data_IF_208026556609
#
_entry.id   IF_208026556609
#
_cell.length_a   1.000
_cell.length_b   1.000
_cell.length_c   1.000
_cell.angle_alpha   90.00
_cell.angle_beta   90.00
_cell.angle_gamma   90.00
#
_symmetry.space_group_name_H-M   'P 1'
#
loop_
_entity.id
_entity.type
_entity.pdbx_description
1 polymer ?
#
# COMPACT_ATOMS: atom_id res chain seq x y z
N UNK A 1 -16.76 -23.66 19.09
CA UNK A 1 -15.51 -23.89 18.39
C UNK A 1 -14.78 -22.34 19.09
N UNK A 2 -14.40 -21.90 20.12
CA UNK A 2 -13.42 -20.57 20.00
C UNK A 2 -12.84 -20.67 18.86
N UNK A 3 -12.90 -19.32 17.96
CA UNK A 3 -11.86 -19.03 16.26
C UNK A 3 -11.12 -18.38 17.14
N UNK A 4 -10.20 -19.42 17.94
CA UNK A 4 -8.84 -18.74 18.63
C UNK A 4 -7.60 -17.95 17.85
N UNK A 5 -8.05 -16.76 16.42
CA UNK A 5 -7.28 -16.59 15.75
C UNK A 5 -6.28 -15.22 16.18
N UNK A 6 -5.14 -16.14 17.03
CA UNK A 6 -4.31 -15.11 17.78
C UNK A 6 -3.96 -13.89 16.67
N UNK A 7 -4.05 -12.71 17.39
CA UNK A 7 -3.62 -11.54 16.16
C UNK A 7 -2.39 -11.82 16.36
N UNK A 8 -1.51 -11.72 14.99
CA UNK A 8 0.19 -11.59 15.05
C UNK A 8 0.59 -10.48 14.88
N UNK A 9 0.43 -10.00 16.28
CA UNK A 9 1.15 -8.18 16.54
C UNK A 9 2.72 -7.84 15.76
N UNK A 10 3.37 -9.03 15.51
CA UNK A 10 4.51 -8.56 14.89
C UNK A 10 4.60 -8.33 13.55
N UNK A 11 3.38 -9.10 12.58
CA UNK A 11 3.30 -8.92 11.58
C UNK A 11 2.52 -7.62 11.74
N UNK A 12 1.22 -7.32 12.40
CA UNK A 12 0.96 -5.79 12.10
C UNK A 12 1.53 -5.00 11.91
N UNK A 13 2.32 -4.80 13.36
CA UNK A 13 3.61 -3.54 13.17
C UNK A 13 4.61 -3.75 12.02
N UNK A 14 5.33 -4.85 11.47
CA UNK A 14 6.04 -4.77 10.55
C UNK A 14 5.25 -4.36 9.08
N UNK A 15 3.72 -4.48 9.00
CA UNK A 15 3.15 -3.94 7.57
C UNK A 15 2.94 -2.31 7.86
N UNK A 16 2.89 -1.97 9.37
CA UNK A 16 2.76 -0.47 9.45
C UNK A 16 4.11 0.56 8.99
N UNK A 17 4.88 -0.10 9.99
CA UNK A 17 6.47 -0.31 9.61
C UNK A 17 6.92 0.09 8.08
N UNK A 18 6.45 -0.98 7.50
CA UNK A 18 6.53 -1.04 5.94
C UNK A 18 6.07 0.09 5.45
N UNK A 19 4.23 0.37 5.59
CA UNK A 19 3.75 1.24 5.15
C UNK A 19 4.37 2.61 5.30
N UNK A 20 4.97 2.84 6.65
CA UNK A 20 5.53 3.93 7.02
C UNK A 20 6.69 4.42 5.79
N UNK A 21 7.45 3.79 5.64
CA UNK A 21 8.55 3.72 4.94
C UNK A 21 8.40 3.91 3.26
N UNK A 22 7.44 2.66 2.91
CA UNK A 22 7.28 2.22 1.40
C UNK A 22 6.10 3.52 0.86
N UNK A 23 4.36 3.17 1.54
CA UNK A 23 3.77 4.40 0.88
C UNK A 23 4.29 5.91 1.75
N UNK A 24 4.76 6.01 2.80
CA UNK A 24 4.76 7.34 3.80
C UNK A 24 6.24 7.83 2.27
N UNK A 25 7.15 7.07 2.45
CA UNK A 25 8.31 7.74 1.98
C UNK A 25 8.38 7.89 0.23
N UNK A 26 7.60 7.20 -0.46
CA UNK A 26 7.33 7.04 -1.96
C UNK A 26 6.35 8.08 -2.06
N UNK A 27 5.02 8.73 -0.89
CA UNK A 27 4.58 9.76 -1.26
C UNK A 27 5.24 11.25 -0.76
N UNK A 28 6.08 10.74 0.35
CA UNK A 28 7.03 12.29 0.31
C UNK A 28 7.83 12.65 -1.00
N UNK A 29 8.67 10.91 -1.82
CA UNK A 29 9.48 11.72 -2.85
C UNK A 29 8.67 12.13 -3.74
N UNK A 30 7.25 11.85 -4.16
CA UNK A 30 6.30 12.35 -4.99
C UNK A 30 5.97 13.64 -5.12
N UNK A 31 6.14 14.44 -3.88
CA UNK A 31 5.88 15.64 -3.17
C UNK A 31 7.05 16.73 -3.57
N UNK A 32 8.23 16.04 -2.84
CA UNK A 32 9.26 17.08 -2.70
C UNK A 32 10.41 16.51 -4.14
N UNK A 33 10.58 15.56 -4.45
CA UNK A 33 11.33 15.11 -5.80
C UNK A 33 10.33 14.95 -6.97
N UNK A 34 9.66 14.82 -7.83
CA UNK A 34 8.58 14.53 -8.36
C UNK A 34 9.51 13.92 -9.64
N UNK A 35 10.19 15.37 -10.14
CA UNK A 35 10.89 15.19 -11.10
C UNK A 35 12.29 13.73 -11.05
N UNK A 36 12.91 13.60 -10.37
CA UNK A 36 13.80 12.61 -9.77
C UNK A 36 12.90 11.03 -9.82
N UNK A 37 12.23 10.80 -9.36
CA UNK A 37 10.77 10.07 -9.20
C UNK A 37 10.38 9.15 -10.78
N UNK A 38 9.99 10.66 -11.40
CA UNK A 38 9.30 10.61 -12.76
C UNK A 38 10.55 9.61 -13.71
N UNK A 39 11.83 10.14 -13.68
CA UNK A 39 13.04 10.22 -14.33
C UNK A 39 13.36 8.66 -13.55
N UNK A 40 13.22 8.28 -12.80
CA UNK A 40 14.05 6.67 -12.42
C UNK A 40 13.25 5.91 -12.84
N UNK A 41 12.05 6.16 -12.75
CA UNK A 41 10.72 4.71 -13.02
C UNK A 41 10.41 5.16 -14.03
N UNK A 42 10.69 6.05 -15.15
CA UNK A 42 10.44 6.40 -16.48
C UNK A 42 8.53 6.46 -16.54
N UNK A 43 8.49 7.03 -15.39
CA UNK A 43 6.71 7.65 -15.67
C UNK A 43 6.81 8.27 -16.90
N UNK A 44 5.78 8.39 -17.31
CA UNK A 44 5.11 9.20 -18.73
C UNK A 44 4.79 10.59 -18.12
N UNK A 45 4.63 11.65 -18.71
CA UNK A 45 4.47 13.08 -18.29
C UNK A 45 3.27 13.02 -17.74
N UNK A 46 2.67 13.65 -16.05
CA UNK A 46 2.09 13.00 -15.33
C UNK A 46 1.55 14.40 -15.15
N UNK A 47 0.47 15.13 -14.88
CA UNK A 47 -0.15 16.14 -14.13
C UNK A 47 0.21 16.52 -12.65
N UNK A 48 0.76 17.47 -12.71
CA UNK A 48 1.83 18.11 -11.10
C UNK A 48 0.73 17.42 -10.35
N UNK A 49 -0.47 17.75 -10.24
CA UNK A 49 -1.42 18.23 -8.89
C UNK A 49 -2.33 16.83 -9.15
N UNK A 50 -2.40 16.20 -10.08
CA UNK A 50 -3.23 15.01 -9.78
C UNK A 50 -1.87 13.56 -9.50
N UNK A 51 -0.35 14.28 -9.65
CA UNK A 51 0.48 13.02 -8.82
C UNK A 51 1.06 13.80 -7.55
N UNK A 52 0.75 14.83 -7.27
CA UNK A 52 0.83 15.31 -6.24
C UNK A 52 -0.51 15.02 -5.13
N UNK A 53 -1.53 14.96 -5.57
CA UNK A 53 -2.85 14.09 -4.90
C UNK A 53 -2.64 12.96 -4.49
N UNK A 54 -1.54 12.03 -5.46
CA UNK A 54 -1.91 10.69 -5.15
C UNK A 54 -0.54 10.62 -4.18
N UNK A 55 0.79 11.07 -3.91
CA UNK A 55 1.80 11.49 -3.39
C UNK A 55 1.37 11.79 -1.75
N UNK A 56 0.06 13.12 -2.04
CA UNK A 56 -0.52 13.51 -0.54
C UNK A 56 -0.81 12.74 0.26
N UNK A 57 -2.17 11.58 -0.55
CA UNK A 57 -2.49 10.35 -0.19
C UNK A 57 -2.00 9.19 0.39
N UNK A 58 -0.55 9.16 -0.16
CA UNK A 58 0.58 7.77 0.34
C UNK A 58 1.05 8.77 1.83
N UNK A 59 1.59 10.20 1.71
CA UNK A 59 2.07 10.44 2.60
C UNK A 59 1.00 10.69 3.88
N UNK A 60 0.16 10.52 3.91
CA UNK A 60 -1.16 10.45 4.73
C UNK A 60 -0.93 9.23 5.61
N UNK A 61 -1.32 8.05 4.52
CA UNK A 61 -0.94 6.83 4.78
C UNK A 61 -0.25 5.97 5.81
N UNK A 62 1.00 6.95 5.31
CA UNK A 62 2.46 6.31 5.95
C UNK A 62 2.13 7.09 7.37
N UNK A 63 1.72 8.90 7.38
CA UNK A 63 2.04 9.31 9.06
C UNK A 63 0.64 9.03 9.83
N UNK A 64 -0.19 8.42 9.45
CA UNK A 64 -1.12 7.78 9.61
C UNK A 64 -0.90 5.86 10.68
N UNK A 65 -0.02 5.25 9.74
CA UNK A 65 0.64 3.82 9.99
C UNK A 65 2.04 4.70 11.07
N UNK A 66 2.31 5.68 11.32
CA UNK A 66 3.06 6.25 12.74
C UNK A 66 2.36 5.81 14.03
N UNK A 67 1.01 6.59 13.95
CA UNK A 67 0.12 6.47 14.74
C UNK A 67 -0.60 5.01 15.10
N UNK A 68 -0.86 4.14 14.22
CA UNK A 68 -0.58 2.97 13.82
C UNK A 68 -0.22 2.08 14.60
N UNK A 69 1.41 2.51 14.80
CA UNK A 69 2.52 1.30 15.48
C UNK A 69 1.68 1.67 17.39
N UNK A 70 1.58 2.54 17.80
CA UNK A 70 1.07 2.81 18.97
C UNK A 70 -0.31 2.02 19.65
N UNK A 71 -0.97 1.62 18.60
CA UNK A 71 -2.51 1.08 18.51
C UNK A 71 -2.95 0.13 17.34
N UNK A 72 -2.32 -0.56 16.86
CA UNK A 72 -2.40 -1.42 15.39
C UNK A 72 -3.29 -2.04 15.41
N UNK A 73 -4.50 -2.68 16.27
CA UNK A 73 -6.06 -3.04 16.01
C UNK A 73 -6.47 -2.03 15.72
N UNK A 74 -6.44 -0.51 15.94
CA UNK A 74 -7.44 0.24 15.58
C UNK A 74 -7.66 0.96 14.53
N UNK A 75 -6.09 0.69 14.05
CA UNK A 75 -5.70 1.09 12.53
C UNK A 75 -5.51 0.09 11.29
N UNK A 76 -5.98 -1.35 11.89
CA UNK A 76 -6.55 -2.56 10.61
C UNK A 76 -7.33 -2.03 9.61
N UNK A 77 -8.36 -1.04 9.44
CA UNK A 77 -8.94 -0.31 8.62
C UNK A 77 -7.51 0.05 7.09
N UNK A 78 -6.62 1.00 7.94
CA UNK A 78 -5.86 1.37 6.91
C UNK A 78 -5.21 0.20 6.10
N UNK A 79 -4.46 -0.94 6.68
CA UNK A 79 -4.19 -2.09 5.92
C UNK A 79 -5.19 -2.97 5.25
N UNK A 80 -6.87 -2.67 5.54
CA UNK A 80 -7.49 -3.12 4.69
C UNK A 80 -7.99 -2.72 3.24
N UNK A 81 -8.04 -0.86 3.41
CA UNK A 81 -7.87 -0.18 2.19
C UNK A 81 -6.61 -0.41 1.57
N UNK A 82 -5.69 -0.87 1.98
CA UNK A 82 -4.37 -0.87 1.16
C UNK A 82 -4.25 -2.29 0.58
N UNK A 83 -5.37 -3.34 1.40
CA UNK A 83 -5.28 -5.08 0.95
C UNK A 83 -6.24 -4.58 -0.31
N UNK A 84 -7.42 -3.67 -0.46
CA UNK A 84 -8.81 -3.49 -1.59
C UNK A 84 -8.19 -3.17 -2.38
N UNK A 85 -7.80 -1.43 -2.42
CA UNK A 85 -7.76 -1.17 -3.69
C UNK A 85 -6.40 -1.37 -4.30
N UNK A 86 -5.13 -2.63 -4.20
CA UNK A 86 -4.19 -2.94 -4.55
C UNK A 86 -4.46 -4.16 -5.65
N UNK A 87 -5.30 -4.78 -5.11
CA UNK A 87 -5.50 -5.98 -6.48
C UNK A 87 -6.36 -5.50 -7.53
N UNK A 88 -7.35 -4.04 -6.93
CA UNK A 88 -7.82 -3.13 -8.28
C UNK A 88 -7.31 -2.86 -9.25
N UNK A 89 -5.99 -2.24 -8.34
CA UNK A 89 -5.40 -1.62 -9.46
C UNK A 89 -4.45 -2.41 -10.27
N UNK A 90 -3.84 -3.75 -9.45
CA UNK A 90 -3.70 -4.81 -10.76
C UNK A 90 -4.40 -5.10 -11.49
N UNK A 91 -5.48 -5.15 -11.20
CA UNK A 91 -6.67 -6.23 -12.15
C UNK A 91 -7.10 -5.03 -13.38
N UNK A 92 -7.20 -3.75 -12.77
CA UNK A 92 -7.90 -2.60 -13.77
C UNK A 92 -6.49 -1.84 -14.51
N UNK A 93 -5.02 -1.93 -14.43
CA UNK A 93 -4.17 -1.39 -14.99
C UNK A 93 -3.38 -2.28 -15.34
N UNK A 94 -2.34 -3.10 -14.39
CA UNK A 94 -1.41 -4.03 -14.54
C UNK A 94 -1.52 -4.87 -15.36
N UNK A 95 -2.48 -5.23 -15.26
CA UNK A 95 -2.96 -6.93 -15.66
C UNK A 95 -3.09 -6.77 -17.35
N UNK A 96 -4.36 -5.79 -17.80
CA UNK A 96 -4.33 -5.60 -18.99
C UNK A 96 -3.05 -5.62 -20.06
N UNK A 97 -2.40 -4.56 -19.50
CA UNK A 97 -1.09 -4.12 -20.11
C UNK A 97 0.12 -5.30 -19.99
N UNK A 98 0.16 -5.79 -18.98
CA UNK A 98 0.58 -7.32 -18.71
C UNK A 98 0.39 -8.89 -20.13
N UNK A 99 -0.81 -8.46 -19.87
CA UNK A 99 -1.74 -9.44 -21.41
C UNK A 99 -1.03 -9.09 -22.56
N UNK A 100 -1.11 -7.43 -22.67
CA UNK A 100 -0.84 -7.23 -24.20
C UNK A 100 1.00 -7.07 -24.18
N UNK A 101 1.81 -7.96 -23.62
CA UNK A 101 2.95 -7.94 -23.93
C UNK A 101 3.92 -6.45 -23.34
N UNK A 102 3.14 -5.43 -22.24
CA UNK A 102 3.84 -4.16 -21.96
C UNK A 102 4.04 -4.20 -20.71
N UNK A 103 5.62 -4.21 -20.44
CA UNK A 103 6.02 -4.08 -19.25
C UNK A 103 6.62 -2.77 -18.96
N UNK A 104 5.98 -1.87 -18.40
CA UNK A 104 6.28 -0.42 -18.41
C UNK A 104 7.18 -0.37 -17.09
N UNK A 105 8.60 0.29 -16.81
CA UNK A 105 9.70 0.10 -15.59
C UNK A 105 8.20 0.07 -14.13
N UNK A 106 7.96 1.67 -14.20
CA UNK A 106 6.89 1.58 -13.36
C UNK A 106 5.73 0.81 -13.00
N UNK A 107 5.13 0.58 -13.73
CA UNK A 107 3.68 -0.73 -13.77
C UNK A 107 4.50 -1.90 -12.84
N UNK A 108 5.60 -2.59 -14.15
CA UNK A 108 6.04 -3.13 -12.68
C UNK A 108 6.78 -3.36 -12.04
N UNK A 109 7.62 -2.13 -11.27
CA UNK A 109 8.07 -1.66 -10.20
C UNK A 109 6.58 -1.76 -9.04
N UNK A 110 5.41 -0.87 -9.11
CA UNK A 110 4.56 -0.35 -8.46
C UNK A 110 3.50 -2.31 -8.15
N UNK A 111 3.84 -3.23 -9.09
CA UNK A 111 2.85 -4.48 -9.06
C UNK A 111 3.68 -5.04 -8.12
N UNK A 112 5.33 -5.25 -8.36
CA UNK A 112 5.59 -5.79 -7.54
C UNK A 112 5.58 -5.41 -6.05
N UNK A 113 5.48 -4.61 -5.54
CA UNK A 113 5.58 -3.46 -4.29
C UNK A 113 3.94 -3.84 -4.08
N UNK A 114 3.02 -4.04 -5.08
CA UNK A 114 1.18 -3.61 -4.26
C UNK A 114 1.49 -5.44 -3.89
N UNK A 115 2.40 -6.36 -5.06
CA UNK A 115 2.13 -7.91 -4.29
C UNK A 115 2.76 -8.21 -2.98
N UNK A 116 3.70 -7.51 -2.61
CA UNK A 116 4.30 -8.06 -1.09
C UNK A 116 3.43 -7.64 -0.40
N UNK A 117 3.21 -6.26 -0.21
CA UNK A 117 1.70 -5.38 0.81
C UNK A 117 0.77 -6.51 0.39
N UNK A 118 0.17 -6.93 -0.38
CA UNK A 118 -1.30 -7.96 -0.54
C UNK A 118 -1.04 -8.96 0.08
N UNK A 119 0.42 -9.85 0.18
CA UNK A 119 0.74 -10.75 0.63
C UNK A 119 1.24 -10.68 2.21
N UNK A 120 1.46 -9.58 2.76
CA UNK A 120 1.90 -9.11 3.68
C UNK A 120 0.81 -8.77 5.03
N UNK A 121 -0.61 -7.87 4.01
CA UNK A 121 -1.39 -7.86 4.51
C UNK A 121 -2.88 -8.85 4.97
N UNK A 122 -2.60 -9.68 4.28
CA UNK A 122 -3.20 -11.54 4.19
C UNK A 122 -2.69 -11.79 5.31
N UNK A 123 -1.58 -11.96 5.86
CA UNK A 123 -0.65 -12.40 7.02
C UNK A 123 -0.92 -11.70 7.92
N UNK A 124 -1.19 -10.25 7.95
CA UNK A 124 -1.26 -9.35 9.13
C UNK A 124 -2.56 -9.24 9.59
N UNK A 125 -3.49 -9.26 8.79
CA UNK A 125 -4.67 -8.75 8.91
C UNK A 125 -5.50 -9.35 9.56
N UNK A 126 -5.83 -9.85 11.31
CA UNK A 126 -7.21 -10.72 11.58
C UNK A 126 -8.01 -10.63 11.62
N UNK A 127 -8.49 -11.26 10.16
CA UNK A 127 -9.90 -10.95 9.45
C UNK A 127 -11.25 -11.41 10.53
N UNK A 128 -11.01 -12.68 11.56
CA UNK A 128 -12.16 -13.20 12.11
C UNK A 128 -12.15 -11.81 13.49
N UNK A 129 -10.95 -11.05 13.80
CA UNK A 129 -11.71 -9.87 14.47
C UNK A 129 -12.40 -8.94 13.90
N UNK A 130 -11.82 -8.82 12.75
CA UNK A 130 -12.38 -7.41 12.22
C UNK A 130 -13.87 -7.66 11.76
N UNK A 131 -13.88 -8.97 11.41
CA UNK A 131 -15.54 -9.79 10.85
C UNK A 131 -16.13 -10.42 12.42
N UNK A 132 -15.43 -10.54 13.59
CA UNK A 132 -16.72 -11.05 14.34
C UNK A 132 -17.84 -10.35 14.61
N UNK A 133 -18.94 -10.83 14.72
CA UNK A 133 -19.98 -10.14 15.25
C UNK A 133 -19.21 -9.65 16.60
N UNK A 134 -19.70 -8.34 17.32
CA UNK A 134 -19.63 -7.94 18.90
C UNK A 134 -21.14 -8.57 19.21
#
# INVERSE_FOLDING_TARGET
MENNSSVRWGWLKAMYVYTVFGAGGFGLAMLLIPGTLQAGLRFPPQDPVVLGLYGSFLLASGLVAIAALRSPLKFVPLLLTQLVYKPIWLAVYALPLFLKGQFPLYVVFISVVFLTYIVGNLIAIPFSYLFSKK
#
